data_IF_458005849804
#
_entry.id   IF_458005849804
#
_cell.length_a   1.000
_cell.length_b   1.000
_cell.length_c   1.000
_cell.angle_alpha   90.00
_cell.angle_beta   90.00
_cell.angle_gamma   90.00
#
_symmetry.space_group_name_H-M   'P 1'
#
loop_
_entity.id
_entity.type
_entity.pdbx_description
1 polymer ?
#
# COMPACT_ATOMS: atom_id res chain seq x y z
N UNK A 1 23.35 42.70 13.07
CA UNK A 1 23.28 41.53 12.17
C UNK A 1 21.78 40.57 12.94
N UNK A 2 21.48 40.11 11.76
CA UNK A 2 20.44 39.16 12.10
C UNK A 2 21.01 38.02 11.30
N UNK A 3 21.27 36.81 12.22
CA UNK A 3 21.50 35.37 12.12
C UNK A 3 20.01 34.78 11.39
N UNK A 4 20.36 34.54 9.98
CA UNK A 4 19.55 33.85 9.50
C UNK A 4 19.61 32.45 10.01
N UNK A 5 18.47 32.18 10.17
CA UNK A 5 18.19 30.51 10.94
C UNK A 5 18.45 29.50 9.56
N UNK A 6 19.14 28.85 9.34
CA UNK A 6 19.19 27.84 8.49
C UNK A 6 18.07 26.95 8.01
N UNK A 7 17.34 27.70 6.99
CA UNK A 7 16.15 27.04 6.26
C UNK A 7 16.43 25.21 6.59
N UNK A 8 15.55 24.67 7.64
CA UNK A 8 15.77 23.05 7.61
C UNK A 8 14.96 22.42 5.82
N UNK A 9 15.98 22.67 5.06
CA UNK A 9 16.47 21.75 3.48
C UNK A 9 14.71 20.39 4.05
N UNK A 10 13.88 20.71 3.47
CA UNK A 10 12.75 19.89 3.34
C UNK A 10 13.22 18.40 3.33
N UNK A 11 13.48 17.94 4.36
CA UNK A 11 13.92 16.50 4.62
C UNK A 11 13.59 15.07 3.52
N UNK A 12 14.89 15.35 2.77
CA UNK A 12 14.76 14.38 1.39
C UNK A 12 14.14 13.21 1.78
N UNK A 13 12.75 13.11 1.35
CA UNK A 13 12.31 11.37 1.48
C UNK A 13 12.51 10.87 0.27
N UNK A 14 13.02 9.74 0.75
CA UNK A 14 13.35 8.44 -0.27
C UNK A 14 12.45 7.65 -0.03
N UNK A 15 11.95 6.76 -1.08
CA UNK A 15 11.72 5.64 -1.54
C UNK A 15 12.29 4.50 -2.01
N UNK A 16 12.24 3.11 -0.94
CA UNK A 16 13.31 2.24 -1.41
C UNK A 16 12.59 0.87 -0.83
N UNK A 17 12.95 -0.10 -1.53
CA UNK A 17 12.65 -1.68 -0.50
C UNK A 17 12.84 -1.60 0.70
N UNK A 18 11.57 -2.57 1.11
CA UNK A 18 11.94 -2.63 2.49
C UNK A 18 12.75 -3.90 2.87
N UNK A 19 13.17 -3.55 4.43
CA UNK A 19 14.15 -4.68 5.03
C UNK A 19 13.38 -5.28 6.09
N UNK A 20 13.55 -6.19 6.67
CA UNK A 20 13.17 -6.91 7.75
C UNK A 20 13.45 -6.54 9.24
N UNK A 21 14.33 -5.32 9.03
CA UNK A 21 14.90 -4.60 10.11
C UNK A 21 13.88 -3.00 10.11
N UNK A 22 12.91 -3.04 9.01
CA UNK A 22 11.76 -2.08 9.27
C UNK A 22 10.31 -2.68 9.50
N UNK A 23 10.31 -3.93 9.65
CA UNK A 23 9.24 -4.50 10.33
C UNK A 23 8.47 -3.77 11.72
N UNK A 24 9.28 -3.05 12.47
CA UNK A 24 8.83 -2.65 13.79
C UNK A 24 8.33 -1.28 13.32
N UNK A 25 8.72 -0.34 12.57
CA UNK A 25 8.27 0.72 11.84
C UNK A 25 7.21 0.42 11.33
N UNK A 26 7.13 -0.84 10.55
CA UNK A 26 5.65 -0.88 9.80
C UNK A 26 4.72 -1.04 10.72
N UNK A 27 4.95 -1.75 11.75
CA UNK A 27 3.93 -2.43 13.04
C UNK A 27 3.10 -0.57 13.36
N UNK A 28 4.59 0.07 14.10
CA UNK A 28 3.42 0.98 14.10
C UNK A 28 3.10 2.21 13.41
N UNK A 29 3.11 2.06 11.93
CA UNK A 29 2.17 2.98 11.33
C UNK A 29 0.76 2.12 10.78
N UNK A 30 0.68 0.91 11.40
CA UNK A 30 -0.06 0.16 10.68
C UNK A 30 -1.01 0.14 11.95
N UNK A 31 -0.39 0.38 12.75
CA UNK A 31 -1.48 0.46 14.83
C UNK A 31 -2.11 2.17 14.47
N UNK A 32 -1.59 3.03 13.68
CA UNK A 32 -2.05 3.86 13.80
C UNK A 32 -3.11 4.12 12.87
N UNK A 33 -3.26 3.00 12.16
CA UNK A 33 -4.51 3.22 11.00
C UNK A 33 -5.62 2.30 11.40
N UNK A 34 -5.43 1.09 12.03
CA UNK A 34 -6.08 0.09 12.34
C UNK A 34 -6.80 0.29 13.36
N UNK A 35 -6.51 1.09 13.93
CA UNK A 35 -7.55 1.75 15.50
C UNK A 35 -8.67 2.14 14.82
N UNK A 36 -8.31 2.91 13.68
CA UNK A 36 -9.81 3.55 13.06
C UNK A 36 -10.44 2.78 12.17
N UNK A 37 -10.03 1.43 12.28
CA UNK A 37 -10.47 0.48 10.90
C UNK A 37 -10.12 0.85 9.81
N UNK A 38 -9.34 1.63 9.86
CA UNK A 38 -8.88 1.66 7.53
C UNK A 38 -8.44 0.94 7.12
N UNK A 39 -7.16 0.28 7.75
CA UNK A 39 -6.61 -0.77 7.30
C UNK A 39 -6.60 -2.46 8.18
N UNK A 40 -6.50 -3.02 7.64
CA UNK A 40 -6.75 -4.48 7.80
C UNK A 40 -5.22 -4.55 8.84
N UNK A 41 -5.69 -5.16 9.97
CA UNK A 41 -4.66 -5.67 11.05
C UNK A 41 -4.13 -6.92 10.18
N UNK A 42 -2.51 -7.14 10.07
CA UNK A 42 -1.72 -7.50 10.19
C UNK A 42 -0.81 -8.29 11.16
N UNK A 43 -0.99 -9.78 11.18
CA UNK A 43 0.21 -10.13 12.04
C UNK A 43 1.63 -9.90 11.87
N UNK A 44 2.21 -9.58 13.34
CA UNK A 44 3.79 -9.20 12.68
C UNK A 44 4.83 -10.13 11.79
N UNK A 45 4.40 -11.65 12.20
CA UNK A 45 5.17 -12.95 11.36
C UNK A 45 4.72 -12.37 9.94
N UNK A 46 3.21 -12.01 9.55
CA UNK A 46 3.28 -12.28 8.30
C UNK A 46 3.54 -10.49 7.72
N UNK A 47 4.39 -9.83 8.16
CA UNK A 47 5.23 -8.78 7.45
C UNK A 47 6.36 -9.14 7.38
N UNK A 48 6.88 -10.28 8.80
CA UNK A 48 8.14 -10.43 7.76
C UNK A 48 8.09 -11.41 6.84
N UNK A 49 7.02 -12.41 6.78
CA UNK A 49 6.85 -13.34 5.38
C UNK A 49 6.40 -12.08 4.39
N UNK A 50 5.64 -11.20 4.07
CA UNK A 50 5.85 -10.22 2.93
C UNK A 50 6.54 -9.21 2.64
N UNK A 51 7.67 -9.14 3.40
CA UNK A 51 8.51 -8.29 3.50
C UNK A 51 9.11 -7.52 2.15
N UNK A 52 9.02 -8.58 1.23
CA UNK A 52 9.24 -8.36 -0.12
C UNK A 52 9.05 -7.68 -1.09
N UNK A 53 7.22 -7.66 -0.48
CA UNK A 53 6.24 -6.78 -1.45
C UNK A 53 6.22 -5.34 -0.94
N UNK A 54 7.01 -4.77 0.32
CA UNK A 54 7.12 -3.63 0.75
C UNK A 54 8.31 -2.97 0.27
N UNK A 55 7.50 -1.84 -0.35
CA UNK A 55 7.66 -0.13 0.37
C UNK A 55 8.04 0.24 1.14
N UNK A 56 8.99 1.36 1.31
CA UNK A 56 8.85 2.25 2.24
C UNK A 56 9.55 3.65 1.93
N UNK A 57 8.87 4.58 2.49
CA UNK A 57 9.14 5.93 2.53
C UNK A 57 9.87 6.51 3.52
N UNK A 58 11.20 6.68 3.30
CA UNK A 58 12.26 6.87 4.41
C UNK A 58 12.50 8.61 4.63
N UNK A 59 12.60 9.03 6.02
CA UNK A 59 13.04 10.69 5.88
C UNK A 59 14.06 10.46 6.86
N UNK A 60 15.02 11.22 6.26
CA UNK A 60 16.14 11.38 6.85
C UNK A 60 16.33 12.89 7.12
N UNK A 61 16.88 13.15 8.36
CA UNK A 61 17.08 14.47 8.88
C UNK A 61 18.98 14.45 8.91
N UNK A 62 19.36 13.51 8.75
CA UNK A 62 21.09 13.09 8.61
C UNK A 62 21.19 11.57 8.14
N UNK A 63 22.60 10.94 7.57
CA UNK A 63 23.00 9.89 7.77
C UNK A 63 22.66 9.21 8.18
N UNK A 64 22.52 9.14 9.93
CA UNK A 64 22.47 8.60 10.71
C UNK A 64 21.17 8.36 11.79
N UNK A 65 19.89 9.61 10.89
CA UNK A 65 18.80 9.19 11.73
C UNK A 65 17.70 9.34 11.04
N UNK A 66 17.62 7.89 10.38
CA UNK A 66 16.58 7.77 9.09
C UNK A 66 15.29 7.25 9.93
N UNK A 67 14.08 7.97 9.24
CA UNK A 67 12.70 7.31 9.57
C UNK A 67 11.74 6.64 8.69
N UNK A 68 11.27 5.65 8.58
CA UNK A 68 10.18 5.25 7.96
C UNK A 68 8.83 5.85 8.24
N UNK A 69 8.66 6.83 7.30
CA UNK A 69 7.29 7.44 7.56
C UNK A 69 5.82 7.16 6.61
N UNK A 70 6.53 5.93 5.82
CA UNK A 70 5.09 5.20 4.59
C UNK A 70 5.70 4.01 4.52
N UNK A 71 4.34 3.32 4.10
CA UNK A 71 4.77 1.95 3.10
C UNK A 71 3.97 1.97 2.33
N UNK A 72 3.68 0.85 1.59
CA UNK A 72 3.19 0.49 0.87
C UNK A 72 3.44 -1.03 0.58
N UNK A 73 2.57 -1.93 -0.36
CA UNK A 73 2.93 -3.09 -0.69
C UNK A 73 2.11 -3.49 -2.20
N UNK A 74 2.86 -4.61 -2.41
CA UNK A 74 2.15 -4.51 -4.40
C UNK A 74 2.41 -6.28 -3.91
N UNK A 75 0.51 -6.72 -3.64
CA UNK A 75 0.77 -8.34 -3.54
C UNK A 75 0.29 -8.68 -4.85
N UNK A 76 0.60 -9.48 -5.80
CA UNK A 76 0.88 -10.60 -6.97
C UNK A 76 -0.23 -11.59 -6.70
N UNK A 77 -1.59 -11.59 -7.44
CA UNK A 77 -2.55 -12.69 -7.43
C UNK A 77 -3.03 -13.24 -8.79
N UNK A 78 -2.54 -13.00 -9.76
CA UNK A 78 -2.83 -13.68 -11.05
C UNK A 78 -1.28 -13.10 -11.91
N UNK A 79 -1.33 -13.51 -12.94
CA UNK A 79 -0.12 -13.29 -14.40
C UNK A 79 -0.21 -12.15 -14.33
N UNK A 80 -1.31 -11.84 -14.53
CA UNK A 80 -1.88 -9.84 -14.83
C UNK A 80 -2.20 -9.04 -14.02
N UNK A 81 -2.83 -10.15 -12.88
CA UNK A 81 -3.29 -8.93 -11.67
C UNK A 81 -2.91 -8.83 -10.50
N UNK A 82 -2.53 -7.76 -9.76
CA UNK A 82 -2.16 -7.12 -8.57
C UNK A 82 -2.59 -6.34 -7.22
N UNK A 83 -2.78 -6.31 -6.79
CA UNK A 83 -3.18 -5.27 -5.51
C UNK A 83 -1.99 -4.31 -4.72
N UNK A 84 -2.71 -3.66 -4.77
CA UNK A 84 -2.03 -2.55 -3.78
C UNK A 84 -2.49 -2.45 -2.26
N UNK A 85 -1.58 -3.03 -1.72
CA UNK A 85 -2.54 -3.25 -0.26
C UNK A 85 -1.48 -2.44 0.78
N UNK A 86 -2.05 -1.52 1.98
CA UNK A 86 -1.32 -1.63 2.97
C UNK A 86 -0.17 -0.21 2.94
N UNK A 87 -1.00 0.84 1.96
CA UNK A 87 -0.28 2.07 1.63
C UNK A 87 -1.17 2.82 2.91
N UNK A 88 0.13 3.23 3.67
CA UNK A 88 0.26 4.19 4.85
C UNK A 88 1.12 5.19 4.95
N UNK A 89 0.72 6.24 5.08
CA UNK A 89 1.57 7.27 5.19
C UNK A 89 1.61 7.73 6.92
N UNK A 90 2.86 8.20 7.30
CA UNK A 90 2.23 8.91 9.08
C UNK A 90 1.36 10.25 8.59
N UNK A 91 0.30 9.80 9.18
CA UNK A 91 -0.60 11.43 9.71
C UNK A 91 0.27 12.99 9.77
N UNK A 92 1.03 12.90 10.04
CA UNK A 92 1.51 14.07 10.41
C UNK A 92 2.16 14.86 8.88
N UNK A 93 2.64 13.86 7.79
CA UNK A 93 3.27 13.96 6.43
C UNK A 93 2.09 13.79 5.70
N UNK A 94 1.08 13.71 5.75
CA UNK A 94 -0.44 13.93 4.80
C UNK A 94 -0.17 15.02 3.88
N UNK A 95 -0.35 15.17 2.78
CA UNK A 95 -0.66 15.99 1.78
C UNK A 95 1.07 16.26 1.46
N UNK A 96 2.31 15.66 1.49
CA UNK A 96 3.22 16.05 1.50
C UNK A 96 3.89 15.13 0.34
N UNK A 97 2.82 14.62 -0.89
CA UNK A 97 3.39 13.62 -1.59
C UNK A 97 3.73 12.14 -1.50
N UNK A 98 3.95 11.89 -0.05
CA UNK A 98 4.63 10.33 0.19
C UNK A 98 3.74 9.48 0.02
N UNK A 99 2.54 9.29 -0.46
CA UNK A 99 1.54 8.54 -0.77
C UNK A 99 1.78 8.77 -1.88
N UNK A 100 2.06 9.59 -3.10
CA UNK A 100 1.81 9.51 -4.57
C UNK A 100 3.47 8.97 -4.90
N UNK A 101 4.14 9.00 -3.89
CA UNK A 101 5.55 8.31 -4.15
C UNK A 101 5.77 6.75 -4.32
N UNK A 102 4.82 6.47 -3.10
CA UNK A 102 4.53 4.69 -2.48
C UNK A 102 3.91 4.60 -3.78
N UNK A 103 2.74 4.52 -3.89
CA UNK A 103 2.13 4.70 -5.32
C UNK A 103 2.94 4.42 -6.37
N UNK A 104 3.57 5.43 -6.99
CA UNK A 104 4.52 5.16 -8.05
C UNK A 104 5.34 4.29 -8.02
N UNK A 105 6.10 4.03 -6.77
CA UNK A 105 7.10 2.69 -7.03
C UNK A 105 6.24 1.37 -7.38
N UNK A 106 4.88 1.42 -6.59
CA UNK A 106 4.44 0.08 -6.62
C UNK A 106 4.49 -0.02 -8.21
N UNK A 107 3.24 1.04 -8.43
CA UNK A 107 3.08 0.87 -9.82
C UNK A 107 3.94 0.44 -11.11
N UNK A 108 5.38 1.21 -10.90
CA UNK A 108 6.84 0.49 -11.65
C UNK A 108 6.36 -0.95 -11.05
N UNK A 109 6.50 -0.99 -10.35
CA UNK A 109 7.12 -2.89 -9.52
C UNK A 109 6.48 -3.38 -10.63
N UNK A 110 4.47 -3.16 -10.32
CA UNK A 110 3.72 -3.65 -11.42
C UNK A 110 4.24 -3.90 -12.63
N UNK A 111 4.46 -3.32 -13.29
CA UNK A 111 5.08 -3.08 -14.47
C UNK A 111 6.22 -4.27 -15.29
N UNK A 112 7.12 -3.75 -14.30
CA UNK A 112 8.27 -4.31 -14.36
C UNK A 112 8.23 -5.94 -14.00
N UNK A 113 6.93 -6.31 -13.23
CA UNK A 113 6.70 -7.68 -12.86
C UNK A 113 5.47 -8.45 -14.12
N UNK A 114 5.33 -7.37 -15.07
CA UNK A 114 4.72 -7.75 -16.45
C UNK A 114 2.76 -7.72 -16.05
N UNK A 115 2.51 -7.06 -14.63
CA UNK A 115 1.33 -7.27 -14.36
C UNK A 115 0.72 -6.00 -15.00
N UNK A 116 -0.45 -6.12 -15.93
CA UNK A 116 -1.14 -4.81 -16.13
C UNK A 116 -2.43 -4.56 -15.65
N UNK A 117 -2.71 -4.67 -14.61
CA UNK A 117 -4.05 -4.53 -13.84
C UNK A 117 -3.63 -4.79 -12.67
N UNK A 118 -4.01 -3.38 -11.60
CA UNK A 118 -3.51 -3.46 -10.29
C UNK A 118 -5.02 -2.93 -9.58
N UNK A 119 -5.12 -3.73 -8.74
CA UNK A 119 -6.46 -3.63 -7.96
C UNK A 119 -6.14 -3.20 -6.63
N UNK A 120 -7.29 -2.21 -5.61
CA UNK A 120 -7.29 -1.85 -4.65
C UNK A 120 -8.40 -1.98 -3.79
N UNK A 121 -8.63 -1.97 -2.58
CA UNK A 121 -9.18 -1.80 -1.49
C UNK A 121 -9.15 -0.20 -0.90
N UNK A 122 -10.31 0.58 -0.87
CA UNK A 122 -10.00 2.22 -0.22
C UNK A 122 -10.85 3.08 0.34
N UNK A 123 -11.01 3.30 1.17
CA UNK A 123 -11.38 4.91 1.65
C UNK A 123 -10.89 5.89 0.72
N UNK A 124 -10.00 5.94 0.26
CA UNK A 124 -8.91 7.27 -0.55
C UNK A 124 -9.68 7.31 -1.69
N UNK A 125 -10.37 7.16 -2.05
CA UNK A 125 -10.86 7.10 -3.53
C UNK A 125 -10.88 8.34 -4.45
N UNK A 126 -10.51 9.60 -3.74
CA UNK A 126 -10.01 10.87 -4.78
C UNK A 126 -9.00 10.49 -4.88
N UNK A 127 -7.69 9.93 -3.92
CA UNK A 127 -6.67 9.81 -3.69
C UNK A 127 -6.13 8.76 -5.12
N UNK A 128 -7.13 7.95 -5.17
CA UNK A 128 -6.67 6.69 -6.28
C UNK A 128 -7.16 6.97 -7.50
N UNK A 129 -8.29 7.91 -7.78
CA UNK A 129 -8.90 7.84 -9.00
C UNK A 129 -7.63 9.43 -9.54
N UNK A 130 -7.14 10.15 -8.62
CA UNK A 130 -6.35 10.75 -9.32
C UNK A 130 -4.61 9.80 -10.15
N UNK A 131 -4.93 8.89 -9.70
CA UNK A 131 -4.37 8.07 -10.46
C UNK A 131 -4.25 7.00 -11.28
N UNK A 132 -5.33 7.30 -12.26
CA UNK A 132 -6.59 6.45 -12.99
C UNK A 132 -6.94 5.17 -12.57
N UNK A 133 -7.35 4.75 -11.13
CA UNK A 133 -8.20 4.03 -11.07
C UNK A 133 -9.69 4.50 -11.06
N UNK A 134 -9.99 3.53 -10.91
CA UNK A 134 -12.04 3.48 -11.44
C UNK A 134 -12.26 2.25 -10.00
N UNK A 135 -13.74 2.70 -9.94
CA UNK A 135 -14.48 1.97 -9.03
C UNK A 135 -14.85 1.02 -9.95
N UNK A 136 -14.78 -0.47 -9.35
CA UNK A 136 -15.68 -1.67 -9.89
C UNK A 136 -16.54 -2.15 -9.34
N UNK A 137 -17.47 -2.78 -9.38
CA UNK A 137 -19.24 -3.67 -8.87
C UNK A 137 -18.71 -4.50 -8.70
N UNK A 138 -17.64 -5.22 -10.39
CA UNK A 138 -17.87 -7.17 -10.59
C UNK A 138 -16.57 -7.53 -10.18
N UNK A 139 -16.41 -8.52 -9.94
CA UNK A 139 -14.82 -9.39 -9.95
C UNK A 139 -14.06 -9.61 -11.84
N UNK A 140 -13.52 -8.80 -12.11
CA UNK A 140 -12.96 -8.93 -13.54
C UNK A 140 -12.07 -9.65 -13.79
N UNK A 141 -12.43 -11.18 -13.41
CA UNK A 141 -11.49 -12.22 -13.90
C UNK A 141 -12.21 -13.51 -14.72
N UNK A 142 -11.65 -14.15 -15.44
CA UNK A 142 -12.54 -15.34 -16.06
C UNK A 142 -12.67 -16.71 -14.81
N UNK A 143 -14.02 -17.05 -15.30
CA UNK A 143 -13.91 -18.39 -14.60
C UNK A 143 -13.25 -19.49 -14.15
N UNK A 144 -12.26 -19.70 -14.89
CA UNK A 144 -11.22 -20.33 -14.74
C UNK A 144 -10.03 -20.12 -13.52
N UNK A 145 -9.61 -18.57 -13.50
CA UNK A 145 -9.19 -17.91 -12.67
C UNK A 145 -9.63 -17.34 -11.22
N UNK A 146 -10.91 -17.47 -11.81
CA UNK A 146 -11.49 -16.88 -10.53
C UNK A 146 -11.39 -18.45 -9.33
N UNK A 147 -11.99 -19.70 -10.04
CA UNK A 147 -11.58 -20.97 -9.08
C UNK A 147 -9.96 -21.22 -8.74
N UNK A 148 -9.19 -21.01 -9.62
CA UNK A 148 -8.03 -20.79 -9.14
C UNK A 148 -7.79 -19.92 -7.76
N UNK A 149 -8.28 -18.44 -8.34
CA UNK A 149 -7.86 -17.59 -6.89
C UNK A 149 -8.85 -18.02 -5.68
N UNK A 150 -9.90 -18.79 -5.62
CA UNK A 150 -10.18 -19.44 -4.86
C UNK A 150 -9.80 -19.61 -3.62
N UNK A 151 -8.59 -21.27 -4.08
CA UNK A 151 -7.77 -21.64 -3.26
C UNK A 151 -6.77 -21.05 -2.24
N UNK A 152 -6.62 -19.64 -2.43
CA UNK A 152 -5.82 -18.86 -2.22
C UNK A 152 -6.01 -18.65 -0.61
N UNK A 153 -5.41 -18.83 0.10
CA UNK A 153 -5.90 -18.00 2.01
C UNK A 153 -5.26 -16.75 2.35
N UNK A 154 -4.99 -15.91 1.24
CA UNK A 154 -5.09 -14.64 1.23
C UNK A 154 -6.40 -13.51 1.42
N UNK A 155 -6.37 -13.68 2.74
CA UNK A 155 -7.64 -12.13 2.97
C UNK A 155 -7.94 -11.34 1.46
N UNK A 156 -6.77 -10.53 1.45
CA UNK A 156 -7.17 -9.55 0.09
C UNK A 156 -7.17 -10.08 -1.27
N UNK A 157 -7.16 -11.56 -1.55
CA UNK A 157 -7.62 -12.43 -2.65
C UNK A 157 -8.65 -12.76 -1.92
N UNK A 158 -9.73 -12.97 -1.14
CA UNK A 158 -10.79 -13.02 -0.81
C UNK A 158 -11.53 -11.71 -0.95
N UNK A 159 -11.36 -10.71 -0.12
CA UNK A 159 -11.90 -8.93 -0.77
C UNK A 159 -12.11 -9.07 -2.02
N UNK A 160 -10.90 -9.09 -2.99
CA UNK A 160 -11.01 -8.68 -4.56
C UNK A 160 -12.07 -9.93 -4.81
N UNK A 161 -12.31 -10.89 -4.66
CA UNK A 161 -13.49 -11.94 -5.07
C UNK A 161 -14.61 -11.72 -4.15
N UNK A 162 -14.77 -10.92 -3.50
CA UNK A 162 -16.10 -10.28 -2.86
C UNK A 162 -16.63 -11.56 -1.52
N UNK A 163 -15.59 -12.56 -1.49
CA UNK A 163 -16.12 -13.70 -0.60
C UNK A 163 -16.57 -13.11 0.71
N UNK A 164 -17.61 -13.92 1.60
CA UNK A 164 -18.57 -13.54 2.87
C UNK A 164 -17.50 -14.05 3.86
N UNK A 165 -16.74 -14.56 3.67
CA UNK A 165 -15.11 -14.52 4.97
C UNK A 165 -14.60 -13.29 5.67
N UNK A 166 -14.76 -12.16 4.59
CA UNK A 166 -14.21 -10.96 4.74
C UNK A 166 -15.27 -9.99 4.77
N UNK A 167 -16.50 -10.32 5.47
CA UNK A 167 -17.63 -9.38 5.74
C UNK A 167 -17.03 -7.81 6.62
N UNK A 168 -15.83 -8.08 7.46
CA UNK A 168 -15.67 -6.75 8.42
C UNK A 168 -15.32 -5.71 8.01
N UNK A 169 -14.13 -6.10 6.80
CA UNK A 169 -13.95 -4.80 6.01
C UNK A 169 -14.48 -4.11 4.82
N UNK A 170 -15.96 -4.61 4.55
CA UNK A 170 -16.65 -4.13 3.64
C UNK A 170 -17.60 -2.46 4.45
N UNK A 171 -16.79 -2.04 5.10
CA UNK A 171 -18.02 -1.32 5.50
C UNK A 171 -17.69 0.16 5.41
N UNK A 172 -17.96 -0.05 3.83
CA UNK A 172 -17.49 1.33 2.90
C UNK A 172 -16.35 1.57 2.08
N UNK A 173 -15.65 0.46 2.31
CA UNK A 173 -14.51 0.26 1.44
C UNK A 173 -14.68 0.59 -0.22
N UNK A 174 -14.45 1.56 -1.27
CA UNK A 174 -14.66 1.46 -2.52
C UNK A 174 -13.26 0.14 -3.16
N UNK A 175 -13.81 -0.91 -4.02
CA UNK A 175 -13.11 -1.77 -4.86
C UNK A 175 -12.46 -1.03 -6.46
N UNK A 176 -11.32 -0.64 -6.42
CA UNK A 176 -10.82 0.22 -7.43
C UNK A 176 -10.01 -0.68 -8.37
N UNK A 177 -9.66 -0.65 -9.38
CA UNK A 177 -9.01 -1.32 -10.64
C UNK A 177 -8.39 0.21 -11.31
N UNK A 178 -7.24 -0.26 -11.76
CA UNK A 178 -5.97 0.91 -13.04
C UNK A 178 -5.80 -0.67 -13.66
N UNK A 179 -5.72 0.00 -15.25
CA UNK A 179 -5.13 -0.62 -16.48
C UNK A 179 -4.12 0.18 -16.60
N UNK A 180 -2.92 -0.83 -16.53
CA UNK A 180 -1.75 0.08 -16.77
C UNK A 180 -0.80 0.44 -17.85
#
# INVERSE_FOLDING_TARGET
MSAKSPEVSANAITVRRARTSDVPALRRLLDAYSRDRILLDKATVTLYEDIQEFWVAERADNADNAEVVGCGALHVMWEDLAEVRTLAVNPALKGAGVGHRLLGKLLETARLLGVSRVFCLTFEVDFFTKHGFVEIGETPVDPDVYAELLRSYDEGVAEFLGLERVKPNTLGNSRMLLHL
#
